data_IF_205459194532
#
_entry.id   IF_205459194532
#
_cell.length_a   1.000
_cell.length_b   1.000
_cell.length_c   1.000
_cell.angle_alpha   90.00
_cell.angle_beta   90.00
_cell.angle_gamma   90.00
#
_symmetry.space_group_name_H-M   'P 1'
#
loop_
_entity.id
_entity.type
_entity.pdbx_description
1 polymer ?
#
# COMPACT_ATOMS: atom_id res chain seq x y z
N UNK A 1 4.00 8.49 -30.59
CA UNK A 1 4.53 9.98 -29.63
C UNK A 1 3.91 10.80 -28.59
N UNK A 2 2.58 10.75 -28.83
CA UNK A 2 1.73 11.92 -27.90
C UNK A 2 1.67 11.72 -26.32
N UNK A 3 1.16 9.99 -26.06
CA UNK A 3 1.25 9.59 -24.95
C UNK A 3 2.49 9.87 -23.99
N UNK A 4 3.67 9.54 -24.53
CA UNK A 4 4.88 9.86 -24.19
C UNK A 4 5.00 11.41 -23.38
N UNK A 5 4.27 12.22 -24.24
CA UNK A 5 4.71 13.70 -23.83
C UNK A 5 3.80 13.79 -23.43
N UNK A 6 2.42 13.66 -22.79
CA UNK A 6 1.85 13.91 -21.91
C UNK A 6 2.11 13.26 -20.50
N UNK A 7 2.72 11.99 -20.38
CA UNK A 7 3.32 11.44 -19.54
C UNK A 7 4.34 12.13 -18.43
N UNK A 8 4.93 12.95 -19.00
CA UNK A 8 6.30 13.83 -19.03
C UNK A 8 5.97 14.36 -18.27
N UNK A 9 4.79 15.30 -18.84
CA UNK A 9 4.18 16.48 -18.29
C UNK A 9 3.63 16.27 -16.86
N UNK A 10 3.24 15.15 -16.63
CA UNK A 10 2.25 14.94 -15.14
C UNK A 10 2.76 15.53 -14.16
N UNK A 11 2.50 16.11 -13.22
CA UNK A 11 3.17 16.65 -12.14
C UNK A 11 3.99 16.23 -10.89
N UNK A 12 5.31 16.42 -10.83
CA UNK A 12 6.52 15.59 -10.04
C UNK A 12 5.60 14.86 -8.82
N UNK A 13 4.57 15.47 -8.26
CA UNK A 13 3.87 14.40 -6.96
C UNK A 13 3.23 12.99 -7.91
N UNK A 14 3.07 12.84 -8.99
CA UNK A 14 2.00 12.00 -9.70
C UNK A 14 3.49 10.77 -10.10
N UNK A 15 4.41 11.43 -10.33
CA UNK A 15 5.49 10.39 -10.15
C UNK A 15 6.33 9.87 -9.07
N UNK A 16 6.01 10.64 -7.43
CA UNK A 16 6.58 10.11 -6.59
C UNK A 16 6.11 9.53 -5.88
N UNK A 17 4.53 9.79 -6.46
CA UNK A 17 3.67 8.70 -6.00
C UNK A 17 3.65 7.23 -6.30
N UNK A 18 3.91 7.23 -7.66
CA UNK A 18 4.41 5.99 -8.43
C UNK A 18 5.97 5.75 -7.93
N UNK A 19 6.87 6.03 -8.22
CA UNK A 19 8.05 5.81 -7.46
C UNK A 19 7.83 4.84 -5.85
N UNK A 20 6.99 5.86 -5.07
CA UNK A 20 6.88 5.21 -3.92
C UNK A 20 5.99 3.54 -4.01
N UNK A 21 5.07 3.99 -4.95
CA UNK A 21 4.12 2.76 -4.83
C UNK A 21 5.03 1.60 -5.39
N UNK A 22 6.14 1.74 -6.63
CA UNK A 22 6.82 0.71 -7.10
C UNK A 22 7.93 -0.17 -6.36
N UNK A 23 8.39 0.87 -5.23
CA UNK A 23 9.55 0.67 -4.42
C UNK A 23 8.65 -0.18 -3.15
N UNK A 24 7.76 0.48 -2.70
CA UNK A 24 7.10 0.06 -1.47
C UNK A 24 6.35 -2.06 -2.17
N UNK A 25 5.51 -2.15 -3.30
CA UNK A 25 5.47 -2.87 -3.62
C UNK A 25 6.29 -4.37 -4.14
N UNK A 26 7.55 -3.83 -4.29
CA UNK A 26 9.31 -4.86 -4.93
C UNK A 26 8.89 -5.32 -3.33
N UNK A 27 8.98 -4.73 -2.74
CA UNK A 27 9.47 -4.87 -1.09
C UNK A 27 8.28 -5.51 -0.55
N UNK A 28 6.78 -5.79 -0.77
CA UNK A 28 5.91 -6.64 -0.37
C UNK A 28 6.02 -7.67 -1.17
N UNK A 29 5.87 -6.86 -2.46
CA UNK A 29 5.53 -9.13 -3.05
C UNK A 29 7.43 -9.73 -2.98
N UNK A 30 8.20 -9.27 -2.59
CA UNK A 30 10.10 -9.77 -2.54
C UNK A 30 9.51 -10.99 -1.39
N UNK A 31 8.74 -10.28 -0.10
CA UNK A 31 8.27 -10.78 0.86
C UNK A 31 7.38 -12.06 0.94
N UNK A 32 6.62 -11.57 0.02
CA UNK A 32 5.18 -12.39 0.58
C UNK A 32 5.32 -14.15 0.04
N UNK A 33 5.93 -14.49 -0.96
CA UNK A 33 6.14 -15.55 -1.29
C UNK A 33 6.56 -16.56 -0.12
N UNK A 34 7.86 -15.76 0.83
CA UNK A 34 8.47 -16.44 1.56
C UNK A 34 7.49 -16.46 2.86
N UNK A 35 6.55 -16.21 3.23
CA UNK A 35 5.77 -15.81 4.57
C UNK A 35 5.52 -17.48 4.82
N UNK A 36 4.63 -18.35 3.42
CA UNK A 36 4.49 -19.38 3.95
C UNK A 36 5.66 -20.34 4.36
N UNK A 37 6.82 -20.20 3.38
CA UNK A 37 7.79 -21.00 3.29
C UNK A 37 8.54 -20.79 5.04
N UNK A 38 8.57 -19.72 5.40
CA UNK A 38 9.45 -19.35 7.02
C UNK A 38 8.14 -19.52 8.07
N UNK A 39 6.58 -19.87 7.95
CA UNK A 39 5.64 -19.87 8.60
C UNK A 39 6.00 -21.34 8.54
N UNK A 40 6.40 -22.47 7.43
CA UNK A 40 6.29 -23.55 7.55
C UNK A 40 7.54 -24.15 8.34
N UNK A 41 8.95 -23.90 7.40
CA UNK A 41 9.71 -24.45 7.72
C UNK A 41 10.61 -23.94 9.08
N UNK A 42 10.51 -22.86 9.70
CA UNK A 42 10.77 -21.80 10.87
C UNK A 42 10.19 -21.83 11.85
N UNK A 43 8.70 -21.76 11.79
CA UNK A 43 7.98 -21.63 12.68
C UNK A 43 7.00 -22.76 13.23
N UNK A 44 7.31 -23.63 12.49
CA UNK A 44 6.37 -25.03 12.13
C UNK A 44 4.96 -25.12 12.30
N UNK A 45 4.09 -24.34 11.46
CA UNK A 45 3.25 -23.61 11.84
C UNK A 45 2.38 -24.46 10.57
N UNK A 46 1.38 -25.05 10.46
CA UNK A 46 0.70 -25.61 9.91
C UNK A 46 -0.54 -24.70 8.71
N UNK A 47 -1.01 -24.47 7.38
CA UNK A 47 -1.90 -23.59 6.20
C UNK A 47 -2.94 -22.96 6.88
N UNK A 48 -3.51 -23.77 8.12
CA UNK A 48 -4.36 -23.00 9.18
C UNK A 48 -3.94 -22.03 9.57
N UNK A 49 -3.02 -21.78 10.03
CA UNK A 49 -2.33 -20.47 10.93
C UNK A 49 -2.01 -19.58 9.44
N UNK A 50 -1.58 -19.77 8.40
CA UNK A 50 -1.76 -19.07 7.02
C UNK A 50 -2.82 -17.94 6.87
N UNK A 51 -4.26 -19.28 6.98
CA UNK A 51 -5.15 -18.74 6.65
C UNK A 51 -6.28 -17.56 7.52
N UNK A 52 -5.33 -18.00 8.52
CA UNK A 52 -5.92 -17.08 10.12
C UNK A 52 -5.43 -15.36 9.60
N UNK A 53 -3.78 -15.88 9.59
CA UNK A 53 -2.85 -14.81 9.43
C UNK A 53 -3.47 -13.83 7.75
N UNK A 54 -3.91 -14.48 6.61
CA UNK A 54 -3.81 -13.64 5.88
C UNK A 54 -5.47 -12.91 5.77
N UNK A 55 -6.27 -14.11 6.52
CA UNK A 55 -7.87 -13.98 6.65
C UNK A 55 -8.46 -12.45 7.68
N UNK A 56 -7.31 -12.35 8.48
CA UNK A 56 -7.30 -11.29 9.22
C UNK A 56 -6.72 -10.07 8.91
N UNK A 57 -5.76 -10.25 8.03
CA UNK A 57 -4.86 -9.39 7.70
C UNK A 57 -5.58 -8.62 6.91
N UNK A 58 -6.04 -9.43 5.67
CA UNK A 58 -6.97 -8.73 4.42
C UNK A 58 -8.47 -8.08 4.91
N UNK A 59 -9.13 -8.48 6.12
CA UNK A 59 -10.09 -8.22 6.28
C UNK A 59 -10.22 -6.81 7.14
N UNK A 60 -9.17 -6.70 8.02
CA UNK A 60 -8.47 -5.41 8.29
C UNK A 60 -8.16 -4.37 7.47
N UNK A 61 -7.95 -4.68 6.30
CA UNK A 61 -7.08 -3.74 5.27
C UNK A 61 -8.45 -3.41 4.19
N UNK A 62 -9.39 -3.86 4.31
CA UNK A 62 -10.48 -3.55 3.79
C UNK A 62 -11.53 -2.28 4.33
N UNK A 63 -11.73 -2.99 5.66
CA UNK A 63 -12.23 -2.39 6.30
C UNK A 63 -11.49 -0.77 7.14
N UNK A 64 -10.25 -0.87 7.01
CA UNK A 64 -9.45 0.82 7.68
C UNK A 64 -9.68 1.12 5.79
N UNK A 65 -9.75 0.76 4.61
CA UNK A 65 -9.92 2.06 3.85
C UNK A 65 -11.42 2.47 4.06
N UNK A 66 -12.47 1.92 4.46
CA UNK A 66 -13.27 2.62 4.51
C UNK A 66 -13.11 3.68 5.66
N UNK A 67 -12.36 3.93 6.53
CA UNK A 67 -12.49 4.85 7.67
C UNK A 67 -11.37 5.62 7.51
N UNK A 68 -10.50 5.23 6.29
CA UNK A 68 -9.50 6.25 6.26
C UNK A 68 -9.69 7.25 4.99
N UNK A 69 -10.78 6.90 4.61
CA UNK A 69 -11.69 8.30 3.50
C UNK A 69 -12.28 9.12 4.76
N UNK A 70 -13.35 8.43 5.22
CA UNK A 70 -13.59 9.26 6.36
C UNK A 70 -12.78 10.42 7.05
N UNK A 71 -11.69 9.53 7.46
CA UNK A 71 -11.13 10.43 8.27
C UNK A 71 -9.83 11.34 7.47
N UNK A 72 -9.48 11.10 6.32
CA UNK A 72 -8.88 12.10 5.42
C UNK A 72 -9.86 13.17 5.26
N UNK A 73 -11.00 12.92 4.59
CA UNK A 73 -11.99 14.23 4.37
C UNK A 73 -12.25 15.02 5.96
N UNK A 74 -12.22 14.64 7.26
CA UNK A 74 -12.13 15.27 8.05
C UNK A 74 -10.84 16.19 8.17
N UNK A 75 -9.79 15.58 7.93
CA UNK A 75 -8.30 16.29 8.35
C UNK A 75 -7.94 17.07 7.03
N UNK A 76 -8.11 17.21 5.88
CA UNK A 76 -8.08 17.49 5.00
C UNK A 76 -6.62 17.60 4.67
N UNK A 77 -5.74 16.70 5.04
CA UNK A 77 -4.26 16.47 4.69
C UNK A 77 -3.93 14.91 4.74
N UNK A 78 -3.83 14.49 3.51
CA UNK A 78 -3.53 13.29 2.87
C UNK A 78 -1.66 12.67 3.38
N UNK A 79 -1.32 14.09 3.45
CA UNK A 79 0.78 13.59 3.68
C UNK A 79 0.80 12.72 4.81
N UNK A 80 0.51 13.15 6.67
CA UNK A 80 0.70 12.22 8.05
C UNK A 80 -0.12 11.22 7.39
N UNK A 81 -0.82 10.73 6.56
CA UNK A 81 -1.83 9.45 6.76
C UNK A 81 -0.80 8.83 6.08
N UNK A 82 -0.40 8.94 4.98
CA UNK A 82 0.72 8.10 3.88
C UNK A 82 2.00 8.20 4.52
N UNK A 83 2.48 9.13 5.14
CA UNK A 83 3.73 8.91 6.26
C UNK A 83 3.72 7.77 7.11
N UNK A 84 2.73 7.61 8.12
CA UNK A 84 2.13 6.74 9.08
C UNK A 84 2.01 5.68 8.04
N UNK A 85 1.04 5.45 7.25
CA UNK A 85 0.81 4.39 6.61
C UNK A 85 2.38 3.26 6.51
N UNK A 86 3.40 3.57 5.28
CA UNK A 86 4.47 3.32 5.19
C UNK A 86 5.70 3.11 6.39
N UNK A 87 5.71 4.14 7.36
CA UNK A 87 6.48 3.46 8.59
C UNK A 87 6.03 2.65 9.42
N UNK A 88 4.53 2.51 9.68
CA UNK A 88 3.92 1.18 10.24
C UNK A 88 4.37 0.09 9.04
N UNK A 89 4.20 -0.01 8.08
CA UNK A 89 4.52 -1.42 6.59
C UNK A 89 6.12 -1.27 6.90
N UNK A 90 6.64 -0.09 7.11
CA UNK A 90 8.21 -0.30 6.77
C UNK A 90 8.75 -0.87 8.38
N UNK A 91 8.36 -0.59 8.88
CA UNK A 91 8.99 -0.94 10.54
C UNK A 91 8.42 -2.70 10.68
N UNK A 92 7.66 -2.83 10.35
CA UNK A 92 6.78 -4.27 10.26
C UNK A 92 7.62 -5.63 9.59
N UNK A 93 7.78 -5.01 8.52
CA UNK A 93 8.39 -5.90 7.37
C UNK A 93 10.05 -6.83 8.23
N UNK A 94 10.73 -5.82 8.36
CA UNK A 94 12.14 -6.30 9.08
C UNK A 94 12.25 -6.93 10.20
N UNK A 95 11.19 -6.80 11.04
CA UNK A 95 10.58 -7.36 12.38
C UNK A 95 10.52 -9.19 12.15
N UNK A 96 9.85 -9.37 10.83
CA UNK A 96 9.26 -10.76 10.59
C UNK A 96 10.91 -11.65 10.47
N UNK A 97 12.01 -10.85 10.39
CA UNK A 97 13.20 -11.58 10.92
C UNK A 97 13.77 -12.26 12.19
N UNK A 98 12.83 -11.26 13.21
CA UNK A 98 13.07 -12.09 14.65
C UNK A 98 12.02 -12.94 14.85
N UNK A 99 10.82 -12.82 14.44
CA UNK A 99 9.68 -14.39 15.07
C UNK A 99 9.83 -15.51 15.00
N UNK A 100 9.94 -15.53 16.65
CA UNK A 100 9.77 -16.65 17.32
C UNK A 100 8.24 -17.40 16.79
N UNK A 101 7.20 -17.23 17.11
CA UNK A 101 6.07 -17.60 16.71
C UNK A 101 5.24 -17.21 15.92
N UNK A 102 3.98 -17.76 15.42
CA UNK A 102 3.00 -17.48 14.14
C UNK A 102 2.34 -16.58 14.71
N UNK A 103 1.85 -16.35 16.06
CA UNK A 103 0.87 -15.03 16.55
C UNK A 103 1.41 -13.66 16.48
N UNK A 104 3.11 -13.72 16.54
CA UNK A 104 3.36 -12.65 16.32
C UNK A 104 3.82 -12.05 15.25
N UNK A 105 3.68 -13.62 13.91
CA UNK A 105 3.42 -13.27 12.53
C UNK A 105 2.12 -12.50 12.66
N UNK A 106 1.71 -13.03 12.67
CA UNK A 106 0.30 -12.42 12.73
C UNK A 106 0.16 -11.11 13.10
N UNK A 107 0.78 -11.03 14.44
CA UNK A 107 0.42 -9.13 14.92
C UNK A 107 1.07 -8.25 13.73
N UNK A 108 2.53 -8.11 13.27
CA UNK A 108 3.26 -7.92 12.24
C UNK A 108 2.38 -7.54 10.82
N UNK A 109 2.01 -8.34 10.40
CA UNK A 109 0.68 -8.67 9.21
C UNK A 109 -0.57 -7.85 9.17
N UNK A 110 -1.08 -7.97 10.22
CA UNK A 110 -2.25 -7.02 10.99
C UNK A 110 -1.86 -5.93 10.82
N UNK A 111 -0.28 -5.12 11.52
CA UNK A 111 0.15 -3.69 11.48
C UNK A 111 -0.09 -3.42 9.90
N UNK A 112 1.01 -4.23 8.99
CA UNK A 112 1.02 -4.29 7.67
C UNK A 112 -0.13 -3.48 7.08
N UNK A 113 -1.10 -4.65 7.20
CA UNK A 113 -2.56 -4.19 6.46
C UNK A 113 -2.91 -3.36 7.35
N UNK A 114 -2.90 -2.60 8.58
CA UNK A 114 -3.22 -1.19 9.41
C UNK A 114 -2.62 -0.30 8.32
N UNK A 115 -1.47 -0.48 8.24
CA UNK A 115 -0.72 0.74 7.30
C UNK A 115 -1.21 0.98 5.85
N UNK A 116 -1.33 -0.70 5.37
CA UNK A 116 -1.82 0.09 3.90
C UNK A 116 -2.98 0.69 4.08
N UNK A 117 -4.16 -0.12 4.65
CA UNK A 117 -5.58 1.12 4.73
C UNK A 117 -5.59 2.18 4.99
N UNK A 118 -4.64 3.13 6.07
CA UNK A 118 -4.78 4.03 6.39
C UNK A 118 -3.76 4.85 5.33
N UNK A 119 -3.34 4.83 4.76
CA UNK A 119 -2.39 5.07 3.54
C UNK A 119 -3.07 5.25 1.66
N UNK A 120 -4.05 4.26 1.83
CA UNK A 120 -4.59 4.37 0.22
C UNK A 120 -4.84 4.77 0.00
N UNK A 121 -6.56 5.41 0.70
CA UNK A 121 -7.48 6.83 0.24
C UNK A 121 -6.64 7.86 0.10
N UNK A 122 -5.87 8.48 1.08
CA UNK A 122 -5.06 9.11 1.36
C UNK A 122 -4.21 9.31 0.14
N UNK A 123 -3.35 8.61 -0.48
CA UNK A 123 -2.70 8.51 -1.51
C UNK A 123 -3.47 8.55 -2.60
N UNK A 124 -5.04 7.82 -2.79
CA UNK A 124 -5.43 8.15 -4.24
C UNK A 124 -6.46 9.74 -4.28
N UNK A 125 -6.58 10.11 -3.10
CA UNK A 125 -7.08 11.73 -3.15
C UNK A 125 -5.99 12.72 -3.75
N UNK A 126 -4.71 12.42 -2.75
CA UNK A 126 -3.35 13.37 -3.68
C UNK A 126 -3.06 12.97 -5.15
N UNK A 127 -3.48 12.14 -5.27
CA UNK A 127 -3.02 11.51 -6.66
C UNK A 127 -3.87 12.01 -7.91
N UNK A 128 -5.32 11.77 -7.67
CA UNK A 128 -6.44 12.86 -7.99
C UNK A 128 -6.45 14.04 -8.19
N UNK A 129 -5.94 14.57 -7.20
CA UNK A 129 -5.97 16.36 -7.17
C UNK A 129 -5.14 16.86 -7.43
N UNK A 130 -3.40 16.33 -7.65
CA UNK A 130 -2.21 16.44 -8.51
C UNK A 130 -2.33 16.41 -10.33
N UNK A 131 -3.29 15.31 -10.41
CA UNK A 131 -3.59 15.16 -11.89
C UNK A 131 -4.07 15.85 -12.52
N UNK A 132 -5.14 16.76 -11.79
CA UNK A 132 -6.21 17.69 -12.03
C UNK A 132 -7.55 16.58 -12.97
N UNK A 133 -8.60 17.07 -13.47
CA UNK A 133 -9.20 16.34 -14.08
C UNK A 133 -9.25 16.00 -15.08
N UNK A 134 -8.76 16.19 -16.20
CA UNK A 134 -8.30 15.88 -17.54
C UNK A 134 -7.52 14.82 -17.12
N UNK A 135 -6.62 14.45 -16.37
CA UNK A 135 -5.50 13.56 -16.36
C UNK A 135 -5.54 12.30 -15.41
N UNK A 136 -6.17 12.53 -14.97
CA UNK A 136 -7.08 11.72 -13.93
C UNK A 136 -6.34 10.06 -14.01
N UNK A 137 -7.37 9.71 -15.44
CA UNK A 137 -6.94 8.62 -15.99
C UNK A 137 -5.59 7.94 -15.82
N UNK A 138 -4.61 9.19 -16.73
CA UNK A 138 -3.09 8.87 -16.86
C UNK A 138 -2.35 8.61 -15.27
N UNK A 139 -2.86 9.81 -14.90
CA UNK A 139 -2.14 9.66 -13.41
C UNK A 139 -2.41 8.07 -13.02
N UNK A 140 -3.50 7.47 -12.52
CA UNK A 140 -4.05 5.89 -11.99
C UNK A 140 -3.34 5.15 -13.00
N UNK A 141 -3.31 5.21 -14.11
CA UNK A 141 -2.74 4.22 -14.85
C UNK A 141 -1.28 4.08 -14.87
N UNK A 142 -0.39 5.20 -14.36
CA UNK A 142 0.92 5.11 -14.72
C UNK A 142 1.12 4.75 -13.51
N UNK A 143 0.46 5.44 -12.13
CA UNK A 143 0.45 4.75 -10.88
C UNK A 143 0.20 3.57 -10.39
N UNK A 144 -0.93 2.48 -11.60
CA UNK A 144 -1.21 1.36 -11.63
C UNK A 144 0.13 0.51 -12.46
N UNK A 145 0.42 1.10 -13.66
CA UNK A 145 1.85 0.17 -13.89
C UNK A 145 2.95 0.26 -13.37
N UNK A 146 3.51 1.29 -12.36
CA UNK A 146 4.31 0.86 -11.62
C UNK A 146 4.49 0.16 -10.75
N UNK A 147 2.74 0.29 -9.65
CA UNK A 147 2.53 -0.83 -8.54
C UNK A 147 2.77 -2.48 -9.02
N UNK A 148 2.60 -2.64 -10.50
CA UNK A 148 2.24 -3.95 -11.60
C UNK A 148 3.94 -4.21 -11.30
N UNK A 149 4.57 -2.91 -12.06
CA UNK A 149 6.07 -3.18 -12.24
C UNK A 149 6.72 -3.86 -10.44
N UNK A 150 6.58 -3.19 -9.37
CA UNK A 150 7.13 -3.84 -8.20
C UNK A 150 6.90 -5.26 -8.04
N UNK A 151 5.37 -5.19 -8.62
CA UNK A 151 5.12 -6.97 -7.68
C UNK A 151 5.67 -7.99 -8.97
N UNK A 152 6.18 -7.28 -10.23
CA UNK A 152 7.93 -8.21 -11.07
C UNK A 152 8.68 -8.28 -10.33
N UNK A 153 8.83 -7.20 -9.70
CA UNK A 153 10.45 -6.92 -9.68
C UNK A 153 10.83 -7.58 -8.50
N UNK A 154 9.56 -7.70 -7.27
CA UNK A 154 9.70 -8.56 -5.83
C UNK A 154 10.35 -10.17 -6.02
N UNK A 155 9.79 -10.38 -6.49
CA UNK A 155 9.57 -12.00 -6.57
C UNK A 155 10.88 -11.97 -7.20
N UNK A 156 11.56 -11.53 -8.31
CA UNK A 156 12.53 -11.89 -8.68
C UNK A 156 14.00 -11.48 -8.03
N UNK A 157 13.77 -10.12 -7.08
CA UNK A 157 14.85 -9.78 -6.06
C UNK A 157 14.57 -11.26 -4.81
N UNK A 158 13.68 -11.56 -4.57
CA UNK A 158 13.47 -12.99 -3.65
C UNK A 158 14.25 -13.92 -3.88
N UNK A 159 14.30 -14.34 -5.48
CA UNK A 159 14.49 -15.10 -5.92
C UNK A 159 15.93 -15.25 -6.43
N UNK A 160 16.41 -14.19 -6.53
CA UNK A 160 17.96 -14.02 -6.31
C UNK A 160 18.76 -14.14 -5.62
N UNK A 161 18.04 -13.47 -4.20
CA UNK A 161 18.88 -13.50 -3.15
C UNK A 161 18.85 -15.14 -2.65
N UNK A 162 17.76 -15.68 -2.28
CA UNK A 162 17.88 -16.82 -2.22
C UNK A 162 18.11 -17.57 -3.40
N UNK A 163 18.73 -17.79 -4.58
CA UNK A 163 19.78 -18.66 -5.32
C UNK A 163 21.30 -18.09 -4.84
N UNK A 164 21.25 -16.85 -4.64
CA UNK A 164 22.54 -16.36 -3.71
C UNK A 164 22.68 -17.07 -2.31
N UNK A 165 21.67 -18.06 -1.81
CA UNK A 165 21.68 -18.42 -0.81
C UNK A 165 21.75 -17.74 0.52
N UNK A 166 21.31 -16.96 0.51
CA UNK A 166 21.34 -15.85 1.74
C UNK A 166 19.77 -16.56 2.13
N UNK A 167 20.16 -16.49 3.52
CA UNK A 167 19.34 -16.87 4.74
C UNK A 167 18.04 -16.05 4.82
N UNK A 168 17.13 -16.82 5.01
CA UNK A 168 15.61 -16.21 5.06
C UNK A 168 15.42 -15.11 6.13
N UNK A 169 16.17 -15.56 6.62
CA UNK A 169 15.86 -14.00 8.15
C UNK A 169 16.35 -12.72 7.64
N UNK A 170 17.92 -13.32 6.83
CA UNK A 170 18.38 -12.00 6.22
C UNK A 170 17.72 -11.16 5.16
N UNK A 171 17.05 -11.69 4.06
CA UNK A 171 16.34 -11.12 3.25
C UNK A 171 15.15 -10.29 3.64
N UNK A 172 14.08 -11.30 5.05
CA UNK A 172 13.31 -10.13 5.43
C UNK A 172 13.93 -9.02 6.25
N UNK A 173 15.28 -8.58 6.61
CA UNK A 173 16.02 -7.35 7.31
C UNK A 173 16.32 -6.49 6.29
N UNK A 174 16.57 -7.10 4.83
CA UNK A 174 17.14 -6.77 3.72
C UNK A 174 15.72 -5.89 3.18
N UNK A 175 14.35 -6.00 3.47
CA UNK A 175 13.18 -5.19 3.24
C UNK A 175 13.05 -3.78 3.86
N UNK A 176 14.05 -3.66 4.82
CA UNK A 176 14.37 -2.19 5.41
C UNK A 176 14.93 -1.08 4.52
N UNK A 177 15.53 -1.63 3.36
CA UNK A 177 16.38 -0.78 2.48
C UNK A 177 15.15 -0.16 1.44
N UNK A 178 13.99 -1.15 0.68
CA UNK A 178 13.58 -0.54 0.14
C UNK A 178 11.81 0.41 0.98
N UNK A 179 11.80 -0.34 2.12
CA UNK A 179 11.17 0.33 3.39
C UNK A 179 11.59 2.23 3.96
N UNK A 180 12.82 2.39 3.99
CA UNK A 180 13.75 3.82 4.40
C UNK A 180 13.26 4.11 2.94
N UNK A 181 13.69 3.92 2.03
CA UNK A 181 13.09 4.76 0.71
C UNK A 181 11.84 5.37 0.61
N UNK A 182 10.78 4.35 1.37
CA UNK A 182 9.49 4.35 0.70
C UNK A 182 9.37 5.63 1.96
N UNK A 183 9.40 5.49 2.67
CA UNK A 183 9.42 6.49 4.04
C UNK A 183 10.04 7.89 3.47
N UNK A 184 11.40 8.06 2.90
CA UNK A 184 11.72 9.17 2.81
C UNK A 184 10.84 10.01 1.67
N UNK A 185 10.78 9.21 0.60
CA UNK A 185 10.52 9.77 -0.48
C UNK A 185 8.69 10.01 0.14
N UNK A 186 8.06 9.75 0.93
CA UNK A 186 6.84 10.12 1.32
C UNK A 186 7.08 11.50 2.30
N UNK A 187 8.10 11.47 2.69
CA UNK A 187 8.46 12.43 3.67
C UNK A 187 8.50 14.07 2.71
N UNK A 188 8.71 13.71 1.38
CA UNK A 188 9.20 14.83 -0.16
C UNK A 188 7.38 15.10 -0.39
N UNK A 189 6.23 14.58 0.03
CA UNK A 189 5.07 14.47 -0.25
C UNK A 189 4.95 15.43 -0.08
N UNK A 190 3.85 16.78 -1.01
CA UNK A 190 3.59 17.82 0.06
C UNK A 190 1.70 17.64 -0.36
N UNK A 191 1.28 18.03 0.46
CA UNK A 191 -0.23 18.16 0.62
C UNK A 191 -0.60 18.99 -0.51
N UNK A 192 -1.76 18.47 -1.43
CA UNK A 192 -2.58 19.31 -2.38
C UNK A 192 -3.29 21.22 -1.49
N UNK A 193 -2.92 22.25 -2.28
CA UNK A 193 -3.47 23.24 -1.71
C UNK A 193 -4.52 22.67 -1.16
N UNK A 194 -5.44 23.80 -0.42
CA UNK A 194 -6.95 23.13 0.63
C UNK A 194 -8.41 23.31 -0.60
N UNK A 195 -8.44 24.23 -1.59
CA UNK A 195 -9.40 24.38 -2.48
C UNK A 195 -9.52 23.22 -3.55
N UNK A 196 -8.74 22.04 -3.67
CA UNK A 196 -8.67 20.67 -4.13
C UNK A 196 -9.99 19.56 -3.67
N UNK A 197 -10.02 19.67 -2.09
CA UNK A 197 -10.78 18.99 -2.07
C UNK A 197 -11.89 19.41 -1.49
N UNK A 198 -12.66 18.56 -3.10
CA UNK A 198 -14.10 19.29 -3.09
C UNK A 198 -14.97 19.07 -1.53
N UNK A 199 -15.49 19.62 -1.34
CA UNK A 199 -16.66 18.96 -0.29
C UNK A 199 -17.92 18.58 -0.70
N UNK A 200 -17.18 16.99 -0.87
CA UNK A 200 -18.43 15.90 -1.00
C UNK A 200 -19.72 16.44 0.03
N UNK A 201 -20.67 16.78 -0.40
CA UNK A 201 -21.82 16.81 0.21
C UNK A 201 -22.44 16.05 1.32
N UNK A 202 -22.10 16.06 2.59
CA UNK A 202 -22.38 14.86 3.42
C UNK A 202 -23.35 13.83 2.82
N UNK A 203 -23.19 12.64 2.62
CA UNK A 203 -23.66 11.51 2.31
C UNK A 203 -24.54 11.72 3.61
N UNK A 204 -25.54 11.82 3.21
CA UNK A 204 -27.12 11.49 3.63
C UNK A 204 -27.91 9.76 3.40
N UNK A 205 -27.85 8.91 4.35
CA UNK A 205 -28.48 7.62 4.00
C UNK A 205 -29.57 7.86 4.08
N UNK A 206 -30.43 8.82 4.73
CA UNK A 206 -32.20 8.91 4.21
C UNK A 206 -32.35 9.75 2.84
N UNK A 207 -31.73 10.12 2.42
CA UNK A 207 -31.94 11.01 0.88
C UNK A 207 -31.38 10.27 -0.22
N UNK A 208 -30.31 9.40 -0.41
CA UNK A 208 -30.14 8.51 -1.32
C UNK A 208 -30.39 7.35 -0.79
N UNK A 209 -31.71 7.11 -1.41
CA UNK A 209 -32.33 6.01 -1.05
C UNK A 209 -31.90 5.07 -2.77
N UNK A 210 -31.23 4.00 -2.38
CA UNK A 210 -31.13 2.78 -3.63
C UNK A 210 -31.84 3.11 -4.57
N UNK A 211 -31.96 3.14 -5.76
CA UNK A 211 -32.62 3.12 -7.01
C UNK A 211 -33.24 1.79 -6.91
N UNK A 212 -34.84 1.34 -6.51
CA UNK A 212 -35.45 0.20 -6.73
C UNK A 212 -34.87 -0.09 -8.23
N UNK A 213 -33.84 -0.29 -9.32
CA UNK A 213 -33.53 -0.94 -10.07
C UNK A 213 -32.24 -1.82 -9.54
N UNK A 214 -31.47 -0.62 -8.71
CA UNK A 214 -30.08 -1.50 -7.52
C UNK A 214 -30.86 -1.92 -6.72
N UNK A 215 -31.95 -2.70 -6.00
CA UNK A 215 -32.85 -3.14 -5.16
C UNK A 215 -32.63 -4.34 -5.85
N UNK A 216 -32.80 -4.73 -7.38
CA UNK A 216 -32.72 -5.98 -7.59
C UNK A 216 -31.61 -6.90 -8.11
N UNK A 217 -30.52 -6.36 -8.22
CA UNK A 217 -29.07 -6.95 -7.91
C UNK A 217 -28.68 -6.99 -6.99
#
# INVERSE_FOLDING_TARGET
MHLFKTLVQLPRTVWLIGLISLVNDSASEMLYPLIPLYLSAVLMAGPKALGLIEGVAEATASLLKLFSGVLMDRTRRAKPWIVVGYGLVGLGRPLIAFVSSWPWLMLIRFSDRVGKGLRTSPRDAMLAAAAGPHHRGLAFGLHRAMDNAGAVVGPLVAWALLASAVPLQDIFLWSAVPATICVVLALFLKDPPGEHFVELPRFNWREHRISPAMQRY
#
